data_IF_077813885805
#
_entry.id   IF_077813885805
#
_cell.length_a   1.000
_cell.length_b   1.000
_cell.length_c   1.000
_cell.angle_alpha   90.00
_cell.angle_beta   90.00
_cell.angle_gamma   90.00
#
_symmetry.space_group_name_H-M   'P 1'
#
loop_
_entity.id
_entity.type
_entity.pdbx_description
1 polymer ?
#
# COMPACT_ATOMS: atom_id res chain seq x y z
N UNK A 1 19.35 -12.00 12.35
CA UNK A 1 18.73 -11.51 13.08
C UNK A 1 19.59 -10.41 13.84
N UNK A 2 20.28 -10.80 14.13
CA UNK A 2 21.29 -9.55 14.51
C UNK A 2 22.11 -8.50 13.67
N UNK A 3 22.68 -9.55 12.39
CA UNK A 3 22.79 -8.35 11.37
C UNK A 3 21.68 -7.91 10.30
N UNK A 4 20.23 -8.10 10.32
CA UNK A 4 19.22 -7.06 9.89
C UNK A 4 18.82 -6.35 10.98
N UNK A 5 18.85 -6.13 12.40
CA UNK A 5 18.51 -5.26 13.37
C UNK A 5 19.55 -4.42 13.37
N UNK A 6 21.07 -4.63 13.01
CA UNK A 6 22.08 -3.92 12.53
C UNK A 6 21.78 -3.37 11.36
N UNK A 7 21.38 -3.68 10.37
CA UNK A 7 21.41 -2.93 8.76
C UNK A 7 20.49 -2.43 8.88
N UNK A 8 19.02 -2.14 9.68
CA UNK A 8 17.76 -1.22 9.48
C UNK A 8 18.57 0.08 10.40
N UNK A 9 19.13 -0.75 11.75
CA UNK A 9 19.60 0.63 12.57
C UNK A 9 20.60 1.74 11.63
N UNK A 10 21.33 1.44 11.32
CA UNK A 10 22.21 1.84 10.23
C UNK A 10 21.79 2.73 8.91
N UNK A 11 20.16 2.08 8.54
CA UNK A 11 19.30 3.03 7.52
C UNK A 11 18.36 4.10 8.22
N UNK A 12 17.94 3.44 9.36
CA UNK A 12 17.44 4.98 10.31
C UNK A 12 18.23 5.96 10.79
N UNK A 13 20.09 5.45 11.09
CA UNK A 13 20.41 6.72 11.59
C UNK A 13 21.07 7.76 10.58
N UNK A 14 21.38 6.52 9.18
CA UNK A 14 21.82 7.61 7.98
C UNK A 14 20.60 8.47 7.52
N UNK A 15 19.21 8.03 6.91
CA UNK A 15 18.41 8.80 6.68
C UNK A 15 17.52 10.43 7.68
N UNK A 16 18.01 10.05 9.22
CA UNK A 16 17.99 10.98 10.17
C UNK A 16 19.46 11.94 9.87
N UNK A 17 20.46 11.42 10.20
CA UNK A 17 21.26 12.73 9.81
C UNK A 17 21.45 13.31 8.47
N UNK A 18 20.72 12.46 7.62
CA UNK A 18 20.79 13.66 6.23
C UNK A 18 19.96 14.27 6.17
N UNK A 19 19.25 14.09 7.03
CA UNK A 19 17.85 15.21 7.22
C UNK A 19 18.12 16.21 7.92
N UNK A 20 18.74 15.93 8.97
CA UNK A 20 19.27 17.10 9.83
C UNK A 20 20.47 17.74 9.29
N UNK A 21 21.49 17.44 8.54
CA UNK A 21 22.25 17.84 7.20
C UNK A 21 21.29 18.60 6.70
N UNK A 22 20.63 18.54 6.27
CA UNK A 22 19.71 19.53 5.14
C UNK A 22 19.01 20.51 5.82
N UNK A 23 18.23 20.04 6.89
CA UNK A 23 17.94 21.47 7.46
C UNK A 23 18.69 22.54 8.15
N UNK A 24 19.99 21.85 8.30
CA UNK A 24 21.07 22.91 9.15
C UNK A 24 21.57 23.65 8.28
N UNK A 25 21.97 22.92 7.40
CA UNK A 25 22.48 24.11 5.50
C UNK A 25 21.46 24.87 4.88
N UNK A 26 20.55 24.32 5.02
CA UNK A 26 19.14 25.18 4.14
C UNK A 26 19.14 26.44 5.02
N UNK A 27 19.69 27.49 4.23
CA UNK A 27 19.06 28.91 4.60
C UNK A 27 18.18 29.41 4.49
N UNK A 28 17.46 29.12 5.68
CA UNK A 28 15.67 29.87 6.30
C UNK A 28 16.17 31.38 6.45
N UNK A 29 15.97 31.92 5.32
CA UNK A 29 15.72 33.80 5.13
C UNK A 29 14.35 33.93 5.49
N UNK A 30 14.33 34.41 6.75
CA UNK A 30 12.73 34.72 7.16
C UNK A 30 11.18 33.73 7.28
N UNK A 31 10.57 33.62 8.09
CA UNK A 31 9.24 33.01 7.47
C UNK A 31 8.36 33.93 7.00
N UNK A 32 8.33 34.34 5.66
CA UNK A 32 7.64 34.48 4.98
C UNK A 32 5.86 34.27 4.74
N UNK A 33 5.01 34.67 4.81
CA UNK A 33 3.39 34.16 4.52
C UNK A 33 3.34 33.75 3.49
N UNK A 34 3.76 34.23 2.15
CA UNK A 34 3.24 33.84 0.64
C UNK A 34 4.52 32.49 0.78
N UNK A 35 5.73 32.35 1.37
CA UNK A 35 6.05 30.88 1.34
C UNK A 35 5.70 29.74 2.53
N UNK A 36 4.81 30.37 2.72
CA UNK A 36 4.18 29.70 4.13
C UNK A 36 2.74 29.21 3.35
N UNK A 37 1.92 29.79 2.50
CA UNK A 37 0.90 29.33 1.72
C UNK A 37 1.06 28.62 0.47
N UNK A 38 0.38 27.65 0.61
CA UNK A 38 -0.31 26.19 -0.11
C UNK A 38 0.45 26.90 -1.33
N UNK A 39 0.74 26.31 -2.44
CA UNK A 39 1.11 26.18 -3.73
C UNK A 39 0.07 25.81 -4.88
N UNK A 40 -0.91 26.59 -5.29
CA UNK A 40 -1.66 26.39 -6.33
C UNK A 40 -1.42 26.60 -8.13
N UNK A 41 -0.31 26.11 -8.25
CA UNK A 41 0.05 26.57 -9.23
C UNK A 41 0.64 28.31 -9.64
N UNK A 42 0.59 29.16 -8.64
CA UNK A 42 1.01 30.97 -8.05
C UNK A 42 -0.61 31.38 -8.27
N UNK A 43 -1.99 30.44 -7.86
CA UNK A 43 -2.93 31.32 -7.31
C UNK A 43 -3.48 31.30 -5.82
N UNK A 44 -3.84 31.65 -5.06
CA UNK A 44 -4.65 31.10 -3.85
C UNK A 44 -5.58 30.32 -4.03
N UNK A 45 -5.68 29.24 -3.36
CA UNK A 45 -6.29 27.81 -3.58
C UNK A 45 -7.60 28.27 -3.58
N UNK A 46 -8.09 27.93 -4.37
CA UNK A 46 -10.14 27.99 -4.44
C UNK A 46 -10.87 27.66 -3.17
N UNK A 47 -10.28 26.27 -2.82
CA UNK A 47 -11.04 25.41 -2.37
C UNK A 47 -9.73 24.44 -1.43
N UNK A 48 -10.39 24.15 0.60
CA UNK A 48 -9.58 23.84 1.20
C UNK A 48 -8.97 22.56 0.35
N UNK A 49 -7.74 21.91 0.63
CA UNK A 49 -7.22 20.27 -0.02
C UNK A 49 -7.74 19.42 0.85
N UNK A 50 -8.92 19.62 1.19
CA UNK A 50 -10.22 18.02 2.17
C UNK A 50 -11.34 18.85 1.01
N UNK A 51 -11.06 17.48 -0.35
CA UNK A 51 -11.88 17.27 -1.17
C UNK A 51 -13.28 15.85 -0.58
N UNK A 52 -14.14 16.10 -1.29
CA UNK A 52 -14.49 14.79 -1.14
C UNK A 52 -14.11 14.20 -1.65
N UNK A 53 -14.11 12.65 -0.81
CA UNK A 53 -13.75 11.55 -1.67
C UNK A 53 -14.20 10.66 -2.33
N UNK A 54 -13.32 10.01 -3.41
CA UNK A 54 -14.83 9.72 -4.63
C UNK A 54 -14.69 7.68 -4.06
N UNK A 55 -15.93 7.48 -3.70
CA UNK A 55 -16.36 6.16 -3.36
C UNK A 55 -15.52 5.01 -4.28
N UNK A 56 -15.41 5.01 -5.56
CA UNK A 56 -14.59 4.32 -6.18
C UNK A 56 -12.97 3.98 -5.69
N UNK A 57 -12.47 5.09 -5.17
CA UNK A 57 -11.27 4.60 -4.38
C UNK A 57 -11.17 3.48 -2.93
N UNK A 58 -12.23 4.04 -2.30
CA UNK A 58 -13.25 3.30 -1.55
C UNK A 58 -13.07 2.01 -1.72
N UNK A 59 -13.59 1.82 -2.54
CA UNK A 59 -14.14 0.21 -3.08
C UNK A 59 -12.43 -0.55 -2.96
N UNK A 60 -11.91 -0.31 -3.98
CA UNK A 60 -10.33 -0.38 -4.71
C UNK A 60 -9.98 -0.59 -3.21
N UNK A 61 -9.97 0.54 -2.43
CA UNK A 61 -8.81 -0.09 -0.90
C UNK A 61 -9.79 -1.05 -0.16
N UNK A 62 -10.59 -1.40 -0.37
CA UNK A 62 -11.76 -2.82 0.12
C UNK A 62 -11.19 -4.02 -0.18
N UNK A 63 -11.12 -4.07 -1.40
CA UNK A 63 -10.87 -4.78 -2.23
C UNK A 63 -9.36 -5.32 -1.94
N UNK A 64 -8.74 -4.38 -1.83
CA UNK A 64 -7.37 -4.37 -1.73
C UNK A 64 -6.85 -5.31 -0.24
N UNK A 65 -7.82 -4.73 0.60
CA UNK A 65 -7.78 -5.43 1.74
C UNK A 65 -7.51 -6.94 2.14
N UNK A 66 -8.97 -7.28 1.21
CA UNK A 66 -9.47 -8.55 1.26
C UNK A 66 -8.38 -9.57 0.38
N UNK A 67 -8.31 -9.38 -0.63
CA UNK A 67 -7.29 -9.61 -1.17
C UNK A 67 -5.65 -9.98 -0.58
N UNK A 68 -5.52 -9.09 -0.04
CA UNK A 68 -4.39 -9.06 0.95
C UNK A 68 -4.01 -10.41 2.08
N UNK A 69 -5.33 -10.39 2.46
CA UNK A 69 -5.72 -11.37 3.68
C UNK A 69 -5.84 -12.65 2.50
N UNK A 70 -5.89 -12.67 1.73
CA UNK A 70 -6.21 -14.04 0.84
C UNK A 70 -4.47 -14.79 0.37
N UNK A 71 -3.74 -14.16 -0.07
CA UNK A 71 -2.48 -13.70 -0.37
C UNK A 71 -1.62 -14.37 0.91
N UNK A 72 -1.72 -13.78 2.14
CA UNK A 72 -1.50 -14.37 3.28
C UNK A 72 -1.78 -15.63 3.39
N UNK A 73 -2.94 -16.44 3.51
CA UNK A 73 -3.84 -17.48 2.98
C UNK A 73 -2.50 -18.20 2.13
N UNK A 74 -2.49 -18.06 0.89
CA UNK A 74 -1.72 -18.67 -0.15
C UNK A 74 -0.45 -18.59 0.18
N UNK A 75 0.75 -17.79 0.89
CA UNK A 75 2.25 -17.95 1.03
C UNK A 75 2.38 -19.67 1.98
N UNK A 76 1.54 -19.89 3.06
CA UNK A 76 1.89 -21.11 3.50
C UNK A 76 2.05 -22.56 2.41
N UNK A 77 1.14 -22.64 1.24
CA UNK A 77 0.56 -23.63 0.49
C UNK A 77 1.86 -24.50 0.17
N UNK A 78 2.96 -23.73 -0.25
CA UNK A 78 4.35 -24.32 -0.70
C UNK A 78 4.99 -25.16 0.57
N UNK A 79 4.82 -24.60 1.73
CA UNK A 79 5.56 -25.31 3.13
C UNK A 79 4.68 -26.67 3.19
N UNK A 80 3.32 -26.57 3.37
CA UNK A 80 2.31 -27.80 3.81
C UNK A 80 2.51 -28.63 2.77
N UNK A 81 2.88 -28.07 1.27
CA UNK A 81 2.93 -29.04 0.37
C UNK A 81 3.67 -30.92 0.34
N UNK A 82 5.09 -30.21 1.73
CA UNK A 82 5.90 -31.35 1.69
C UNK A 82 5.48 -31.95 3.61
N UNK A 83 4.61 -31.56 4.01
CA UNK A 83 4.13 -31.98 5.40
C UNK A 83 3.00 -32.91 5.52
N UNK A 84 2.00 -32.49 4.45
CA UNK A 84 0.43 -33.49 4.14
C UNK A 84 0.71 -34.49 3.25
N UNK A 85 -0.27 -34.62 2.92
CA UNK A 85 -0.63 -36.37 2.02
C UNK A 85 -0.92 -35.34 0.47
N UNK A 86 0.15 -35.61 -0.60
CA UNK A 86 -0.46 -35.47 -1.87
C UNK A 86 -2.04 -34.64 -2.21
N UNK A 87 -2.42 -35.92 -1.85
CA UNK A 87 -4.05 -35.63 -2.16
C UNK A 87 -5.23 -34.71 -1.63
N UNK A 88 -4.96 -34.49 -0.89
CA UNK A 88 -5.65 -33.50 0.38
C UNK A 88 -5.13 -32.12 0.08
N UNK A 89 -3.51 -32.08 0.09
CA UNK A 89 -3.31 -30.99 -0.50
C UNK A 89 -3.77 -30.25 -1.82
N UNK A 90 -3.91 -31.39 -2.86
CA UNK A 90 -3.92 -30.90 -4.08
C UNK A 90 -5.72 -30.63 -4.18
N UNK A 91 -6.73 -30.93 -3.36
CA UNK A 91 -7.83 -31.16 -3.31
C UNK A 91 -8.43 -29.50 -2.70
N UNK A 92 -7.75 -29.53 -1.40
CA UNK A 92 -7.55 -28.23 -0.89
C UNK A 92 -7.19 -27.18 -1.82
N UNK A 93 -6.08 -26.72 -2.66
CA UNK A 93 -5.78 -26.05 -2.87
C UNK A 93 -5.84 -25.57 -4.54
N UNK A 94 -6.67 -26.34 -4.70
CA UNK A 94 -7.41 -26.31 -5.89
C UNK A 94 -8.91 -26.00 -5.60
N UNK A 95 -9.78 -26.05 -4.66
CA UNK A 95 -10.75 -25.43 -3.98
C UNK A 95 -10.70 -23.50 -3.44
N UNK A 96 -9.44 -23.87 -3.53
CA UNK A 96 -9.09 -22.82 -3.06
C UNK A 96 -8.72 -21.28 -4.09
N UNK A 97 -8.28 -22.18 -4.74
CA UNK A 97 -7.72 -20.88 -5.62
C UNK A 97 -9.00 -21.07 -7.02
N UNK A 98 -9.97 -21.75 -7.16
CA UNK A 98 -10.94 -21.89 -7.24
C UNK A 98 -12.09 -20.21 -7.11
N UNK A 99 -12.65 -20.26 -5.72
CA UNK A 99 -13.45 -19.63 -4.84
C UNK A 99 -12.36 -18.01 -5.12
N UNK A 100 -11.09 -17.80 -5.07
CA UNK A 100 -10.51 -16.84 -5.34
C UNK A 100 -10.84 -16.59 -6.92
N UNK A 101 -10.83 -17.30 -7.72
CA UNK A 101 -10.94 -16.67 -9.32
C UNK A 101 -12.27 -16.32 -9.48
N UNK A 102 -13.47 -16.90 -8.75
CA UNK A 102 -14.81 -17.09 -8.88
C UNK A 102 -15.01 -15.23 -7.99
N UNK A 103 -14.69 -15.29 -7.33
CA UNK A 103 -14.90 -13.74 -6.01
C UNK A 103 -14.36 -13.08 -7.38
N UNK A 104 -12.59 -12.85 -7.71
CA UNK A 104 -12.91 -12.12 -8.79
C UNK A 104 -13.26 -11.57 -9.53
N UNK A 105 -14.26 -12.81 -10.61
CA UNK A 105 -14.75 -12.71 -11.61
C UNK A 105 -15.93 -11.88 -11.17
N UNK A 106 -16.69 -12.26 -10.31
CA UNK A 106 -17.94 -11.84 -9.38
C UNK A 106 -17.62 -10.15 -9.16
N UNK A 107 -16.64 -9.69 -8.81
CA UNK A 107 -16.00 -8.25 -8.15
C UNK A 107 -15.62 -7.50 -9.66
N UNK A 108 -15.93 -8.23 -10.98
CA UNK A 108 -15.39 -7.39 -12.38
C UNK A 108 -16.95 -7.44 -12.93
N UNK A 109 -17.68 -8.55 -12.55
CA UNK A 109 -18.75 -8.43 -12.84
C UNK A 109 -19.72 -7.20 -12.66
N UNK A 110 -19.43 -7.03 -11.63
CA UNK A 110 -20.15 -5.79 -10.65
C UNK A 110 -19.64 -4.08 -11.15
N UNK A 111 -18.81 -4.68 -11.70
CA UNK A 111 -17.99 -3.32 -12.39
C UNK A 111 -17.25 -2.47 -11.39
N UNK A 112 -17.14 -2.86 -10.15
CA UNK A 112 -15.92 -2.38 -9.34
C UNK A 112 -14.55 -1.92 -9.55
N UNK A 113 -13.80 -2.61 -10.49
CA UNK A 113 -12.79 -2.60 -11.32
C UNK A 113 -12.94 -1.93 -12.45
N UNK A 114 -13.85 -1.26 -12.62
CA UNK A 114 -14.07 -0.62 -14.03
C UNK A 114 -13.92 1.23 -13.94
N UNK A 115 -12.63 1.68 -14.31
CA UNK A 115 -12.56 3.34 -14.02
C UNK A 115 -13.16 3.56 -14.82
N UNK A 116 -13.76 4.86 -14.74
CA UNK A 116 -14.41 5.97 -15.65
C UNK A 116 -14.09 6.04 -16.32
N UNK A 117 -14.55 5.87 -17.89
CA UNK A 117 -14.22 6.84 -19.09
C UNK A 117 -15.16 7.88 -18.54
#
# INVERSE_FOLDING_TARGET
>A
MIMTMTTAGVALTLSTILMMLATLISKKMHEDREKSSPFECGFDPKNSARLPFSSRFFIIAVIFMIFDVEIALLLPMPITMTMSNMKDWMAISMTFLIILIAGLYHEWNQGALEWTN
#
